data_IF_822641564569
#
_entry.id   IF_822641564569
#
_cell.length_a   1.000
_cell.length_b   1.000
_cell.length_c   1.000
_cell.angle_alpha   90.00
_cell.angle_beta   90.00
_cell.angle_gamma   90.00
#
_symmetry.space_group_name_H-M   'P 1'
#
loop_
_entity.id
_entity.type
_entity.pdbx_description
1 polymer ?
#
# COMPACT_ATOMS: atom_id res chain seq x y z
N UNK A 1 -38.50 48.22 16.75
CA UNK A 1 -37.63 46.98 16.70
C UNK A 1 -37.98 46.29 17.96
N UNK A 2 -38.09 45.04 17.61
CA UNK A 2 -37.66 43.67 17.97
C UNK A 2 -37.15 42.86 17.59
N UNK A 3 -36.01 42.10 18.35
CA UNK A 3 -35.72 40.72 17.85
C UNK A 3 -35.14 39.95 17.19
N UNK A 4 -33.65 39.84 17.13
CA UNK A 4 -33.11 38.83 16.21
C UNK A 4 -33.24 37.48 15.41
N UNK A 5 -33.39 37.25 14.33
CA UNK A 5 -33.97 36.59 13.20
C UNK A 5 -32.39 35.61 13.21
N UNK A 6 -32.09 34.86 14.07
CA UNK A 6 -31.17 33.81 14.08
C UNK A 6 -31.39 32.52 13.66
N UNK A 7 -32.56 32.15 12.10
CA UNK A 7 -32.44 30.66 12.21
C UNK A 7 -31.11 29.98 12.23
N UNK A 8 -31.19 29.30 13.43
CA UNK A 8 -30.24 28.15 13.57
C UNK A 8 -30.72 27.42 12.51
N UNK A 9 -29.32 26.90 11.48
CA UNK A 9 -29.47 26.00 10.70
C UNK A 9 -29.40 24.51 10.90
N UNK A 10 -30.64 23.96 11.28
CA UNK A 10 -30.70 22.35 11.57
C UNK A 10 -29.82 21.34 10.68
N UNK A 11 -28.57 21.36 11.54
CA UNK A 11 -27.81 20.33 10.70
C UNK A 11 -27.85 18.97 10.97
N UNK A 12 -28.88 18.27 9.89
CA UNK A 12 -29.61 17.01 9.77
C UNK A 12 -28.49 16.34 10.25
N UNK A 13 -27.90 15.78 11.36
CA UNK A 13 -26.54 14.75 11.51
C UNK A 13 -27.09 13.19 10.71
N UNK A 14 -27.12 13.05 9.54
CA UNK A 14 -27.45 11.65 9.37
C UNK A 14 -27.26 10.49 10.02
N UNK A 15 -27.92 9.72 10.36
CA UNK A 15 -27.25 8.63 11.29
C UNK A 15 -26.65 7.59 10.22
N UNK A 16 -25.59 7.41 10.69
CA UNK A 16 -24.64 6.36 9.87
C UNK A 16 -24.66 5.49 10.57
N UNK A 17 -25.47 4.58 9.40
CA UNK A 17 -25.80 3.28 9.76
C UNK A 17 -24.69 2.17 9.91
N UNK A 18 -23.33 2.96 9.11
CA UNK A 18 -21.79 1.97 9.36
C UNK A 18 -20.75 2.57 8.87
N UNK A 19 -20.05 2.57 9.58
CA UNK A 19 -18.66 3.13 9.40
C UNK A 19 -17.43 2.14 9.83
N UNK A 20 -16.76 1.95 8.22
CA UNK A 20 -15.83 0.99 8.53
C UNK A 20 -14.45 2.18 8.98
N UNK A 21 -13.78 2.04 10.21
CA UNK A 21 -12.96 2.59 10.50
C UNK A 21 -11.42 1.38 10.03
N UNK A 22 -11.11 2.16 9.82
CA UNK A 22 -9.39 1.10 9.30
C UNK A 22 -8.48 1.57 10.98
N UNK A 23 -8.51 0.65 11.49
CA UNK A 23 -7.54 0.51 12.59
C UNK A 23 -6.51 0.37 12.63
N UNK A 24 -5.76 1.71 12.67
CA UNK A 24 -3.95 1.24 12.60
C UNK A 24 -3.35 0.31 13.12
N UNK A 25 -2.59 -0.53 12.14
CA UNK A 25 -2.06 -1.47 11.86
C UNK A 25 -2.51 -2.99 12.10
N UNK A 26 -3.71 -3.16 11.54
CA UNK A 26 -4.07 -4.90 12.06
C UNK A 26 -4.87 -5.40 11.28
N UNK A 27 -4.23 -5.67 10.28
CA UNK A 27 -4.60 -6.08 8.90
C UNK A 27 -3.52 -6.73 8.41
N UNK A 28 -2.37 -7.14 9.20
CA UNK A 28 -1.00 -6.88 8.86
C UNK A 28 -0.56 -8.58 9.13
N UNK A 29 -0.63 -9.27 8.16
CA UNK A 29 0.91 -9.95 8.03
C UNK A 29 0.98 -11.16 6.92
N UNK A 30 0.46 -10.66 5.93
CA UNK A 30 0.86 -11.66 4.25
C UNK A 30 1.42 -10.07 3.35
N UNK A 31 0.36 -8.60 3.80
CA UNK A 31 1.23 -7.57 3.07
C UNK A 31 2.48 -7.14 3.39
N UNK A 32 3.00 -6.66 5.10
CA UNK A 32 3.84 -6.78 5.44
C UNK A 32 5.40 -7.77 5.27
N UNK A 33 5.18 -9.03 5.35
CA UNK A 33 6.17 -9.79 5.37
C UNK A 33 6.31 -9.91 3.87
N UNK A 34 5.30 -9.89 2.57
CA UNK A 34 5.48 -9.75 1.19
C UNK A 34 6.46 -8.71 0.85
N UNK A 35 6.47 -7.41 1.42
CA UNK A 35 6.72 -6.12 1.80
C UNK A 35 8.52 -6.44 1.61
N UNK A 36 8.51 -7.37 3.16
CA UNK A 36 9.98 -7.81 3.18
C UNK A 36 10.74 -8.72 2.63
N UNK A 37 10.20 -9.88 1.95
CA UNK A 37 10.93 -10.44 1.44
C UNK A 37 10.86 -10.26 -0.03
N UNK A 38 10.08 -9.00 -0.63
CA UNK A 38 10.65 -8.41 -2.01
C UNK A 38 11.98 -7.42 -1.77
N UNK A 39 11.82 -6.39 -0.77
CA UNK A 39 12.64 -5.37 -0.10
C UNK A 39 14.58 -6.58 0.26
N UNK A 40 14.32 -8.11 0.78
CA UNK A 40 15.53 -8.55 0.62
C UNK A 40 15.65 -8.89 -0.54
N UNK A 41 14.69 -9.69 -1.63
CA UNK A 41 15.47 -10.58 -2.87
C UNK A 41 15.99 -9.26 -3.59
N UNK A 42 15.59 -8.14 -4.16
CA UNK A 42 16.10 -6.59 -4.44
C UNK A 42 18.01 -6.64 -4.12
N UNK A 43 17.63 -6.85 -2.39
CA UNK A 43 18.91 -6.62 -1.92
C UNK A 43 19.95 -7.79 -2.19
N UNK A 44 19.33 -8.82 -2.47
CA UNK A 44 20.01 -10.39 -3.01
C UNK A 44 20.72 -10.23 -4.24
N UNK A 45 20.19 -9.54 -4.75
CA UNK A 45 20.77 -8.67 -6.68
C UNK A 45 20.87 -7.27 -6.57
N UNK A 46 21.64 -6.73 -6.14
CA UNK A 46 22.22 -5.74 -5.49
C UNK A 46 21.41 -4.36 -5.87
N UNK A 47 20.19 -4.68 -5.98
CA UNK A 47 19.23 -3.58 -6.10
C UNK A 47 18.60 -2.68 -5.13
N UNK A 48 18.73 -1.53 -4.91
CA UNK A 48 17.91 -0.98 -3.36
C UNK A 48 16.35 -0.35 -4.08
N UNK A 49 15.70 -0.87 -3.20
CA UNK A 49 14.07 -0.05 -3.83
C UNK A 49 13.38 0.15 -2.33
N UNK A 50 12.57 1.37 -2.34
CA UNK A 50 12.56 1.69 -1.02
C UNK A 50 11.24 1.05 -0.25
N UNK A 51 11.05 0.15 0.90
CA UNK A 51 10.63 -0.37 1.45
C UNK A 51 8.96 -0.13 1.34
N UNK A 52 8.51 1.43 1.42
CA UNK A 52 7.73 1.78 1.19
C UNK A 52 6.89 2.15 -0.25
N UNK A 53 7.57 1.71 -0.93
CA UNK A 53 7.62 2.12 -2.76
C UNK A 53 7.18 0.86 -3.20
N UNK A 54 7.56 -0.50 -2.37
CA UNK A 54 7.02 -1.91 -2.97
C UNK A 54 5.89 -1.91 -2.18
N UNK A 55 5.66 -1.47 -0.88
CA UNK A 55 4.77 -1.70 -0.19
C UNK A 55 3.41 -1.07 -1.08
N UNK A 56 3.57 -0.25 -1.80
CA UNK A 56 2.35 0.18 -2.53
C UNK A 56 1.99 -0.17 -4.00
N UNK A 57 3.29 -1.65 -4.42
CA UNK A 57 3.12 -2.16 -5.64
C UNK A 57 2.49 -3.76 -5.11
N UNK A 58 2.59 -3.86 -3.81
CA UNK A 58 2.25 -5.12 -3.24
C UNK A 58 0.82 -5.16 -3.35
N UNK A 59 0.54 -6.47 -4.64
CA UNK A 59 -0.79 -6.90 -5.01
C UNK A 59 -0.87 -6.35 -6.34
N UNK A 60 -0.15 -6.00 -7.07
CA UNK A 60 0.02 -6.42 -8.78
C UNK A 60 0.18 -7.80 -9.42
N UNK A 61 0.71 -8.74 -8.11
CA UNK A 61 1.51 -9.46 -8.73
C UNK A 61 2.52 -9.72 -9.09
N UNK A 62 3.37 -10.96 -8.36
CA UNK A 62 4.93 -10.50 -8.61
C UNK A 62 5.59 -10.59 -10.10
N UNK A 63 4.58 -10.92 -10.79
CA UNK A 63 4.82 -10.95 -12.29
C UNK A 63 5.62 -9.63 -13.23
N UNK A 64 4.67 -8.56 -12.51
CA UNK A 64 4.59 -7.24 -12.85
C UNK A 64 4.93 -6.24 -11.79
N UNK A 65 5.73 -6.73 -10.69
CA UNK A 65 5.89 -6.01 -9.42
C UNK A 65 7.75 -5.83 -9.50
N UNK A 66 8.51 -6.51 -10.08
CA UNK A 66 10.00 -5.73 -10.71
C UNK A 66 9.98 -4.98 -11.33
N UNK A 67 9.31 -4.81 -12.55
CA UNK A 67 9.13 -3.47 -13.60
C UNK A 67 8.40 -2.77 -13.10
N UNK A 68 7.61 -2.91 -12.17
CA UNK A 68 6.99 -1.53 -11.61
C UNK A 68 7.88 -0.75 -10.73
N UNK A 69 8.89 -1.59 -9.69
CA UNK A 69 9.22 -0.63 -8.82
C UNK A 69 11.15 -0.44 -9.17
N UNK A 70 11.46 -0.86 -9.82
CA UNK A 70 12.68 -1.18 -10.56
C UNK A 70 12.95 -1.21 -12.07
N UNK A 71 11.67 -0.62 -12.96
CA UNK A 71 12.07 -0.63 -14.12
C UNK A 71 12.26 -2.01 -15.00
N UNK A 72 12.00 -1.70 -16.59
CA UNK A 72 12.38 -2.52 -17.15
C UNK A 72 14.02 -3.58 -17.11
N UNK A 73 14.81 -2.71 -16.94
CA UNK A 73 16.08 -3.08 -17.21
C UNK A 73 16.50 -3.92 -16.19
N UNK A 74 15.96 -3.96 -14.71
CA UNK A 74 16.04 -4.90 -13.98
C UNK A 74 15.09 -6.06 -13.99
N UNK A 75 13.93 -5.61 -14.46
CA UNK A 75 13.03 -6.74 -14.59
C UNK A 75 14.05 -8.18 -15.92
N UNK A 76 14.07 -7.73 -16.70
CA UNK A 76 15.32 -8.03 -17.47
C UNK A 76 16.52 -9.28 -17.26
N UNK A 77 17.07 -8.18 -16.40
CA UNK A 77 18.11 -8.70 -15.96
C UNK A 77 18.12 -9.48 -14.15
N UNK A 78 17.15 -9.19 -13.78
CA UNK A 78 17.28 -9.98 -12.23
C UNK A 78 15.69 -10.40 -11.56
N UNK A 79 14.79 -10.09 -12.82
CA UNK A 79 12.77 -10.36 -12.66
C UNK A 79 12.89 -11.81 -11.95
N UNK A 80 13.49 -12.63 -12.44
CA UNK A 80 13.47 -14.37 -12.61
C UNK A 80 13.97 -14.34 -11.11
N UNK A 81 15.38 -13.94 -10.80
CA UNK A 81 15.79 -14.66 -9.60
C UNK A 81 15.63 -13.71 -8.48
N UNK A 82 14.62 -12.44 -8.86
CA UNK A 82 13.99 -11.80 -7.33
C UNK A 82 12.92 -12.42 -7.36
N UNK A 83 12.04 -12.93 -7.92
CA UNK A 83 10.83 -13.84 -7.50
C UNK A 83 11.21 -14.66 -6.90
N UNK A 84 12.27 -15.72 -7.33
CA UNK A 84 13.03 -16.97 -6.79
C UNK A 84 12.89 -16.44 -5.57
N UNK A 85 13.74 -15.81 -5.07
CA UNK A 85 14.22 -15.45 -3.84
C UNK A 85 12.92 -14.87 -2.83
N UNK A 86 11.95 -14.59 -3.60
CA UNK A 86 10.96 -13.53 -2.72
C UNK A 86 9.99 -14.86 -1.63
N UNK A 87 9.95 -15.89 -2.83
CA UNK A 87 9.06 -17.79 -1.80
C UNK A 87 10.18 -18.29 -1.50
N UNK A 88 11.66 -18.22 -1.12
CA UNK A 88 11.90 -18.88 -0.71
C UNK A 88 12.29 -18.32 1.06
#
# INVERSE_FOLDING_TARGET
MPEGNGEAMDIEVGRIEAMVFDVDGTLIDSAYEHTLAWARAFKEVGVQVPSWWIHRHVGMGGDHLVEAVAGEDVERRFGERVRELEKG
#
